data_IF_688121307424
#
_entry.id   IF_688121307424
#
_cell.length_a   1.000
_cell.length_b   1.000
_cell.length_c   1.000
_cell.angle_alpha   90.00
_cell.angle_beta   90.00
_cell.angle_gamma   90.00
#
_symmetry.space_group_name_H-M   'P 1'
#
loop_
_entity.id
_entity.type
_entity.pdbx_description
1 polymer ?
#
# COMPACT_ATOMS: atom_id res chain seq x y z
N UNK A 1 -0.30 0.07 63.68
CA UNK A 1 1.24 -0.49 64.05
C UNK A 1 2.03 -1.79 62.80
N UNK A 2 1.50 -2.37 63.31
CA UNK A 2 1.79 -4.33 62.14
C UNK A 2 1.18 -3.76 60.43
N UNK A 3 0.29 -3.05 60.48
CA UNK A 3 -0.15 -2.35 59.11
C UNK A 3 0.93 -1.29 58.63
N UNK A 4 1.57 -0.67 59.02
CA UNK A 4 2.66 -0.06 58.75
C UNK A 4 3.91 -0.39 58.52
N UNK A 5 3.80 -1.85 59.73
CA UNK A 5 5.21 -2.67 59.41
C UNK A 5 5.08 -3.25 58.17
N UNK A 6 3.57 -3.76 57.76
CA UNK A 6 3.46 -4.84 56.36
C UNK A 6 3.35 -3.52 55.05
N UNK A 7 3.52 -2.65 55.31
CA UNK A 7 3.22 -1.42 53.98
C UNK A 7 4.82 -1.07 53.70
N UNK A 8 5.60 -1.23 55.05
CA UNK A 8 7.12 -0.74 54.74
C UNK A 8 7.90 -1.18 53.14
N UNK A 9 7.32 -2.32 53.22
CA UNK A 9 8.04 -2.89 51.84
C UNK A 9 7.32 -2.73 50.28
N UNK A 10 6.29 -1.95 50.75
CA UNK A 10 4.96 -2.03 49.43
C UNK A 10 6.20 -1.19 48.52
N UNK A 11 5.34 -1.61 47.05
CA UNK A 11 6.23 -0.39 45.52
C UNK A 11 5.36 0.29 45.23
N UNK A 12 4.24 0.34 45.87
CA UNK A 12 3.19 1.06 45.54
C UNK A 12 2.89 2.74 46.33
N UNK A 13 3.87 3.31 45.88
CA UNK A 13 4.45 4.75 46.35
C UNK A 13 3.02 5.72 46.84
N UNK A 14 2.56 5.18 45.62
CA UNK A 14 0.86 6.62 45.91
C UNK A 14 0.01 6.60 46.84
N UNK A 15 -0.17 4.82 47.05
CA UNK A 15 -1.39 4.54 48.12
C UNK A 15 -0.76 4.37 48.86
N UNK A 16 0.13 3.78 49.22
CA UNK A 16 0.74 3.36 50.61
C UNK A 16 1.17 4.66 51.13
N UNK A 17 1.82 5.89 50.35
CA UNK A 17 1.46 6.85 51.23
C UNK A 17 0.73 7.49 51.57
N UNK A 18 -0.57 7.53 51.03
CA UNK A 18 -1.82 7.73 51.18
C UNK A 18 -2.64 7.41 52.88
N UNK A 19 -2.62 5.70 52.83
CA UNK A 19 -2.51 5.28 53.72
C UNK A 19 -1.97 5.26 55.24
N UNK A 20 -0.03 6.09 55.27
CA UNK A 20 0.25 6.14 56.04
C UNK A 20 0.00 6.89 56.69
N UNK A 21 -0.53 8.17 55.92
CA UNK A 21 -0.91 9.77 56.54
C UNK A 21 -2.29 9.20 56.93
N UNK A 22 -2.82 8.17 56.57
CA UNK A 22 -4.60 8.28 57.06
C UNK A 22 -4.58 7.09 58.63
N UNK A 23 -3.11 6.41 58.54
CA UNK A 23 -2.86 6.02 59.63
C UNK A 23 -2.38 6.80 61.31
N UNK A 24 -1.62 7.92 60.66
CA UNK A 24 -0.98 8.58 60.94
C UNK A 24 -2.37 10.01 61.77
N UNK A 25 -3.25 10.19 60.74
CA UNK A 25 -4.37 10.75 61.35
C UNK A 25 -5.11 10.42 62.33
N UNK A 26 -5.51 8.59 61.36
CA UNK A 26 -6.10 8.06 63.02
C UNK A 26 -5.40 7.68 64.03
N UNK A 27 -4.22 7.75 64.34
CA UNK A 27 -3.06 7.52 65.75
C UNK A 27 -3.26 9.29 66.50
N UNK A 28 -3.54 10.22 65.50
CA UNK A 28 -3.69 11.70 66.29
C UNK A 28 -5.21 11.99 67.08
N UNK A 29 -5.90 10.82 66.08
CA UNK A 29 -7.47 10.88 66.22
C UNK A 29 -7.95 9.87 68.04
N UNK A 30 -7.07 8.60 68.11
CA UNK A 30 -7.67 8.48 69.43
C UNK A 30 -7.30 8.75 70.63
N UNK A 31 -5.73 9.63 70.74
CA UNK A 31 -5.64 10.20 72.15
C UNK A 31 -4.60 9.44 72.91
N UNK A 32 -4.24 9.72 73.78
CA UNK A 32 -2.72 9.46 74.26
C UNK A 32 -3.46 8.22 75.27
N UNK A 33 -2.69 7.54 75.57
CA UNK A 33 -2.89 6.10 76.61
C UNK A 33 -1.70 5.61 77.26
N UNK A 34 -1.68 4.67 78.19
CA UNK A 34 -0.60 4.84 79.20
C UNK A 34 0.90 5.46 78.56
N UNK A 35 1.51 6.26 79.22
CA UNK A 35 2.98 6.66 78.32
C UNK A 35 4.12 5.99 78.37
N UNK A 36 4.34 4.63 78.60
CA UNK A 36 5.51 3.73 78.06
C UNK A 36 5.22 2.76 77.00
N UNK A 37 3.93 1.94 76.52
CA UNK A 37 3.53 1.02 75.76
C UNK A 37 3.26 1.92 74.61
N UNK A 38 2.86 3.09 74.98
CA UNK A 38 2.62 4.02 73.62
C UNK A 38 3.76 4.32 72.97
N UNK A 39 4.34 4.95 73.54
CA UNK A 39 6.17 5.27 73.30
C UNK A 39 6.47 4.52 72.12
N UNK A 40 6.81 2.78 72.74
CA UNK A 40 6.93 2.12 72.04
C UNK A 40 6.84 1.73 70.52
N UNK A 41 5.19 1.60 70.61
CA UNK A 41 4.36 1.53 69.50
C UNK A 41 4.58 2.27 68.47
N UNK A 42 4.41 3.86 69.04
CA UNK A 42 5.40 4.87 68.01
C UNK A 42 6.05 4.73 67.67
N UNK A 43 7.81 4.47 68.19
CA UNK A 43 8.80 4.83 67.94
C UNK A 43 8.74 3.56 66.67
N UNK A 44 8.27 2.28 67.02
CA UNK A 44 8.03 1.70 65.43
C UNK A 44 7.05 1.66 64.61
N UNK A 45 5.92 2.42 64.51
CA UNK A 45 5.52 3.22 63.41
C UNK A 45 6.28 4.35 62.90
N UNK A 46 6.84 5.08 63.29
CA UNK A 46 7.61 5.53 63.24
C UNK A 46 9.04 5.60 62.41
N UNK A 47 9.53 4.35 62.70
CA UNK A 47 10.65 3.67 61.68
C UNK A 47 10.12 3.32 60.70
N UNK A 48 9.13 2.21 60.66
CA UNK A 48 9.04 1.73 59.71
C UNK A 48 8.43 2.74 58.23
N UNK A 49 6.98 3.49 58.51
CA UNK A 49 6.99 5.26 58.00
C UNK A 49 8.51 5.57 57.39
N UNK A 50 9.27 5.97 58.46
CA UNK A 50 10.82 6.23 58.25
C UNK A 50 11.62 5.21 56.76
N UNK A 51 10.99 4.09 56.90
CA UNK A 51 11.90 2.93 56.00
C UNK A 51 11.15 3.48 54.79
N UNK A 52 9.90 3.74 54.90
CA UNK A 52 8.65 3.63 53.46
C UNK A 52 9.58 4.67 52.54
N UNK A 53 9.55 6.04 53.38
CA UNK A 53 9.74 7.28 52.83
C UNK A 53 11.10 7.61 52.65
N UNK A 54 12.22 6.50 52.82
CA UNK A 54 13.05 6.73 52.50
C UNK A 54 13.65 6.02 51.31
N UNK A 55 12.82 4.61 51.07
CA UNK A 55 12.92 3.95 49.94
C UNK A 55 12.44 4.33 48.81
N UNK A 56 11.21 5.54 48.75
CA UNK A 56 10.49 6.33 48.03
C UNK A 56 11.11 7.36 47.36
N UNK A 57 12.00 7.46 48.36
CA UNK A 57 12.75 8.95 47.86
C UNK A 57 13.62 8.15 47.29
N UNK A 58 14.51 7.61 47.31
CA UNK A 58 15.93 6.68 46.68
C UNK A 58 14.92 6.23 45.41
N UNK A 59 14.22 5.77 45.33
CA UNK A 59 13.35 5.23 43.66
C UNK A 59 13.54 6.69 43.14
N UNK A 60 12.30 7.68 43.51
CA UNK A 60 12.84 8.69 42.97
C UNK A 60 13.80 9.42 42.23
N UNK A 61 15.22 9.34 43.34
CA UNK A 61 16.31 9.82 43.03
C UNK A 61 17.01 8.84 41.58
N UNK A 62 16.46 7.57 41.79
CA UNK A 62 16.84 6.46 40.69
C UNK A 62 16.52 6.97 39.14
N UNK A 63 14.80 7.33 39.95
CA UNK A 63 13.98 7.54 38.08
C UNK A 63 14.43 8.61 38.17
N UNK A 64 15.06 10.07 38.69
CA UNK A 64 15.62 10.96 38.05
C UNK A 64 16.57 10.81 37.00
N UNK A 65 17.20 10.14 38.09
CA UNK A 65 19.22 9.72 37.16
C UNK A 65 18.48 9.25 35.65
N UNK A 66 17.92 7.84 35.74
CA UNK A 66 17.23 7.31 34.49
C UNK A 66 16.95 8.46 33.39
N UNK A 67 15.80 9.15 34.04
CA UNK A 67 15.22 9.88 32.79
C UNK A 67 16.25 11.15 32.58
N UNK A 68 16.82 11.68 33.38
CA UNK A 68 18.15 12.34 32.56
C UNK A 68 18.68 11.45 31.49
N UNK A 69 19.34 10.61 32.10
CA UNK A 69 20.27 9.69 31.11
C UNK A 69 19.31 9.55 29.58
N UNK A 70 18.22 9.09 30.03
CA UNK A 70 17.37 8.96 28.12
C UNK A 70 17.22 10.45 27.89
N UNK A 71 17.18 11.61 28.47
CA UNK A 71 16.57 12.63 27.81
C UNK A 71 17.88 13.13 27.26
N UNK A 72 18.92 12.90 27.75
CA UNK A 72 20.66 13.23 27.20
C UNK A 72 20.57 12.69 26.02
N UNK A 73 20.47 10.79 25.91
CA UNK A 73 20.54 10.52 24.84
C UNK A 73 19.74 10.85 23.75
N UNK A 74 18.39 11.10 24.09
CA UNK A 74 17.43 11.76 22.74
C UNK A 74 17.79 13.22 22.54
N UNK A 75 18.46 13.88 23.15
CA UNK A 75 18.87 15.22 22.77
C UNK A 75 19.78 15.15 21.73
N UNK A 76 21.02 14.62 21.74
CA UNK A 76 21.98 13.49 20.99
C UNK A 76 21.46 13.39 19.39
N UNK A 77 20.00 12.51 19.43
CA UNK A 77 19.53 11.80 18.55
C UNK A 77 19.03 13.18 18.01
N UNK A 78 18.35 14.49 18.53
CA UNK A 78 17.66 15.45 17.57
C UNK A 78 19.20 16.21 16.85
N UNK A 79 19.86 16.02 17.85
CA UNK A 79 21.08 16.93 17.37
C UNK A 79 22.11 16.11 16.17
N UNK A 80 21.73 15.09 15.87
CA UNK A 80 22.27 14.35 15.04
C UNK A 80 21.05 14.23 13.60
N UNK A 81 19.86 13.78 14.04
CA UNK A 81 18.69 14.40 12.84
C UNK A 81 18.85 15.55 12.21
N UNK A 82 19.04 16.99 13.26
CA UNK A 82 19.19 18.09 12.84
C UNK A 82 20.22 18.11 11.61
N UNK A 83 21.21 17.45 11.84
CA UNK A 83 22.97 17.52 11.18
C UNK A 83 22.55 16.89 9.83
N UNK A 84 21.75 16.15 9.97
CA UNK A 84 21.25 15.33 8.40
C UNK A 84 20.29 16.60 7.43
N UNK A 85 19.50 17.65 8.08
CA UNK A 85 19.27 18.73 7.05
C UNK A 85 20.39 19.48 6.26
N UNK A 86 21.49 18.99 6.41
CA UNK A 86 22.71 19.67 5.50
C UNK A 86 23.16 18.70 4.67
N UNK A 87 22.91 17.15 4.76
CA UNK A 87 23.10 16.38 4.44
C UNK A 87 22.65 16.29 2.94
N UNK A 88 23.96 16.16 1.82
CA UNK A 88 23.13 16.23 0.08
C UNK A 88 22.90 15.31 -0.25
N UNK A 89 23.57 13.83 0.51
CA UNK A 89 23.39 12.79 -0.22
C UNK A 89 22.03 12.19 0.67
N UNK A 90 20.65 12.39 -0.58
CA UNK A 90 19.32 12.54 0.49
C UNK A 90 18.79 10.34 0.84
N UNK A 91 19.32 9.58 -0.12
CA UNK A 91 19.48 8.35 0.16
C UNK A 91 20.18 7.86 1.34
N UNK A 92 21.43 8.22 2.08
CA UNK A 92 22.25 8.05 3.03
C UNK A 92 21.35 9.09 4.61
N UNK A 93 20.82 9.61 4.06
CA UNK A 93 19.98 10.77 5.18
C UNK A 93 19.00 10.14 5.75
N UNK A 94 18.06 9.30 4.81
CA UNK A 94 17.08 8.55 5.03
C UNK A 94 17.12 6.94 5.75
N UNK A 95 18.17 6.59 5.35
CA UNK A 95 18.73 5.53 5.91
C UNK A 95 19.31 5.71 7.04
N UNK A 96 19.73 7.03 8.12
CA UNK A 96 20.26 7.57 8.94
C UNK A 96 19.22 7.78 9.49
N UNK A 97 18.07 8.49 9.25
CA UNK A 97 17.00 8.61 9.61
C UNK A 97 16.29 7.22 10.66
N UNK A 98 15.96 6.68 9.76
CA UNK A 98 15.58 5.18 10.22
C UNK A 98 16.07 4.29 11.32
N UNK A 99 17.45 4.51 11.71
CA UNK A 99 18.58 4.17 12.29
C UNK A 99 18.02 4.94 13.29
N UNK A 100 18.12 6.51 13.37
CA UNK A 100 17.59 7.30 14.89
C UNK A 100 16.51 6.63 15.40
N UNK A 101 15.74 6.67 14.51
CA UNK A 101 14.04 6.32 14.82
C UNK A 101 13.75 4.94 15.28
N UNK A 102 14.82 3.90 15.23
CA UNK A 102 14.87 2.57 15.84
C UNK A 102 15.57 2.88 16.99
N UNK A 103 16.69 3.69 17.12
CA UNK A 103 17.46 4.03 18.40
C UNK A 103 16.63 5.02 19.43
N UNK A 104 16.10 5.69 18.82
CA UNK A 104 14.53 6.34 19.90
C UNK A 104 13.53 5.67 20.66
N UNK A 105 13.37 4.48 19.60
CA UNK A 105 12.07 3.49 20.27
C UNK A 105 12.75 3.07 21.32
N UNK A 106 14.25 2.48 21.19
CA UNK A 106 14.89 2.28 22.48
C UNK A 106 14.97 2.63 23.38
N UNK A 107 15.01 3.46 23.74
CA UNK A 107 15.13 4.63 24.81
C UNK A 107 14.15 5.15 25.23
N UNK A 108 14.46 4.33 26.68
CA UNK A 108 13.13 4.35 27.82
C UNK A 108 12.57 6.06 27.99
N UNK A 109 11.57 5.99 29.14
CA UNK A 109 10.74 7.00 29.20
C UNK A 109 11.79 8.21 29.85
N UNK A 110 10.96 9.46 29.72
CA UNK A 110 11.90 10.85 30.05
C UNK A 110 10.62 11.58 30.73
N UNK A 111 10.71 12.53 31.48
CA UNK A 111 9.71 13.18 32.38
C UNK A 111 8.75 13.79 30.46
N UNK A 112 7.36 13.58 31.22
CA UNK A 112 6.64 14.28 30.18
C UNK A 112 6.65 15.28 29.17
N UNK A 113 6.83 16.68 29.66
CA UNK A 113 7.36 17.65 29.30
C UNK A 113 8.48 17.79 28.64
N UNK A 114 9.45 17.18 28.56
CA UNK A 114 10.38 17.36 27.65
C UNK A 114 10.62 16.20 26.72
N UNK A 115 9.86 15.03 27.41
CA UNK A 115 9.42 13.95 25.80
C UNK A 115 8.79 14.67 24.95
N UNK A 116 7.49 15.58 24.98
CA UNK A 116 7.12 15.81 24.28
C UNK A 116 7.65 17.15 23.46
N UNK A 117 8.77 17.84 23.99
CA UNK A 117 9.44 18.81 23.09
C UNK A 117 10.84 18.31 22.69
N UNK A 118 11.02 17.36 23.06
CA UNK A 118 12.16 16.57 22.12
C UNK A 118 11.71 15.58 21.25
N UNK A 119 10.53 15.31 21.57
CA UNK A 119 9.82 14.66 20.49
C UNK A 119 9.53 14.79 18.91
N UNK A 120 9.00 16.51 19.68
CA UNK A 120 8.42 17.73 18.54
C UNK A 120 9.67 18.05 17.25
N UNK A 121 11.26 18.16 18.13
CA UNK A 121 11.95 18.30 17.49
C UNK A 121 13.09 17.46 16.56
N UNK A 122 12.89 16.43 17.10
CA UNK A 122 12.89 15.11 16.22
C UNK A 122 12.40 14.48 15.18
N UNK A 123 11.03 14.53 15.01
CA UNK A 123 10.27 14.50 14.50
C UNK A 123 9.98 15.59 13.34
N UNK A 124 10.26 17.09 13.76
CA UNK A 124 10.37 18.27 12.49
C UNK A 124 11.98 17.78 11.98
N UNK A 125 12.45 17.21 12.56
CA UNK A 125 14.11 17.44 12.10
C UNK A 125 14.05 15.99 10.72
N UNK A 126 13.31 14.63 11.11
CA UNK A 126 13.16 13.79 10.28
C UNK A 126 12.06 14.07 9.09
N UNK A 127 11.13 14.84 9.04
CA UNK A 127 10.13 15.21 8.41
C UNK A 127 10.95 16.74 7.40
N UNK A 128 11.72 16.88 7.93
CA UNK A 128 12.56 18.27 6.83
C UNK A 128 12.87 16.91 5.91
N UNK A 129 13.99 15.77 6.37
CA UNK A 129 14.78 15.03 5.03
C UNK A 129 14.09 14.18 4.54
N UNK A 130 12.28 13.69 4.73
CA UNK A 130 12.10 13.32 3.87
C UNK A 130 11.34 13.92 2.78
N UNK A 131 11.06 15.72 3.38
CA UNK A 131 10.11 16.38 2.05
C UNK A 131 11.57 16.88 1.21
N UNK A 132 12.81 16.96 1.98
CA UNK A 132 13.36 17.49 0.70
C UNK A 132 13.80 16.37 0.06
N UNK A 133 13.60 15.03 -0.03
CA UNK A 133 13.98 13.67 -0.66
C UNK A 133 12.55 13.73 -1.30
N UNK A 134 11.40 14.23 -0.93
CA UNK A 134 10.34 13.81 -1.66
C UNK A 134 10.55 15.04 -3.27
N UNK A 135 10.64 16.20 -2.68
CA UNK A 135 10.91 17.50 -3.89
C UNK A 135 11.77 17.52 -4.69
N UNK A 136 12.93 16.58 -4.20
CA UNK A 136 14.40 16.20 -4.74
C UNK A 136 13.50 15.20 -5.73
N UNK A 137 13.02 14.04 -5.74
CA UNK A 137 12.45 12.99 -6.82
C UNK A 137 11.28 13.60 -7.79
N UNK A 138 10.75 15.08 -6.90
CA UNK A 138 9.24 15.56 -7.91
C UNK A 138 10.55 16.56 -8.64
N UNK A 139 11.43 17.14 -8.37
CA UNK A 139 11.87 17.88 -9.63
C UNK A 139 12.80 16.64 -10.96
N UNK A 140 12.89 15.51 -10.09
CA UNK A 140 13.91 15.22 -11.01
C UNK A 140 12.87 14.17 -11.99
N UNK A 141 11.71 14.12 -11.77
CA UNK A 141 10.52 13.79 -12.82
C UNK A 141 9.76 15.03 -13.41
N UNK A 142 9.81 16.14 -12.90
CA UNK A 142 9.18 17.51 -13.15
C UNK A 142 9.47 17.55 -14.92
N UNK A 143 10.78 17.69 -15.14
CA UNK A 143 11.62 17.60 -16.60
C UNK A 143 10.99 16.72 -17.18
N UNK A 144 10.46 15.59 -17.05
CA UNK A 144 10.54 14.46 -17.53
C UNK A 144 8.56 14.55 -17.80
N UNK A 145 8.01 15.01 -16.60
CA UNK A 145 6.44 15.07 -16.94
C UNK A 145 6.06 16.32 -17.74
N UNK A 146 7.12 17.38 -17.86
CA UNK A 146 6.82 18.66 -18.63
C UNK A 146 7.33 18.45 -20.02
N UNK A 147 8.34 17.39 -20.70
CA UNK A 147 8.24 17.00 -21.65
C UNK A 147 7.20 16.01 -22.12
N UNK A 148 6.66 15.13 -21.25
CA UNK A 148 5.54 14.41 -21.85
C UNK A 148 4.26 15.09 -22.64
N UNK A 149 3.98 15.95 -21.24
CA UNK A 149 3.15 17.28 -21.26
C UNK A 149 2.54 18.10 -22.80
N UNK A 150 4.31 18.25 -23.05
CA UNK A 150 4.47 19.10 -24.65
C UNK A 150 3.91 18.25 -25.37
N UNK A 151 4.82 16.68 -25.57
CA UNK A 151 4.24 15.95 -26.85
C UNK A 151 2.67 16.08 -26.94
N UNK A 152 2.15 15.98 -25.60
CA UNK A 152 0.22 15.81 -25.82
C UNK A 152 -0.12 17.26 -26.13
N UNK A 153 0.19 18.55 -25.68
CA UNK A 153 -0.04 20.18 -26.28
C UNK A 153 0.28 19.37 -27.76
N UNK A 154 1.60 19.53 -28.36
CA UNK A 154 1.71 19.22 -29.66
C UNK A 154 0.96 18.60 -30.38
N UNK A 155 0.41 17.30 -30.19
CA UNK A 155 -0.91 16.59 -31.01
C UNK A 155 -2.21 17.35 -31.29
N UNK A 156 -2.37 17.63 -29.55
CA UNK A 156 -3.76 18.34 -29.60
C UNK A 156 -3.29 20.14 -30.25
N UNK A 157 -2.55 20.42 -30.56
CA UNK A 157 -2.42 22.10 -31.39
C UNK A 157 -2.62 21.23 -33.31
N UNK A 158 -2.01 19.67 -33.51
CA UNK A 158 -2.35 19.69 -34.56
C UNK A 158 -3.85 18.86 -34.92
N UNK A 159 -4.61 19.05 -34.05
CA UNK A 159 -5.96 18.63 -34.18
C UNK A 159 -6.77 19.40 -32.89
N UNK A 160 -7.46 20.66 -33.23
CA UNK A 160 -7.59 21.85 -32.39
C UNK A 160 -9.55 20.78 -32.32
N UNK A 161 -10.04 21.48 -31.37
CA UNK A 161 -11.73 21.22 -31.62
C UNK A 161 -12.41 21.72 -31.98
N UNK A 162 -12.27 22.97 -32.56
CA UNK A 162 -12.47 23.32 -33.86
C UNK A 162 -12.84 22.86 -35.51
N UNK A 163 -13.98 23.51 -36.26
CA UNK A 163 -14.01 22.26 -37.57
C UNK A 163 -12.59 21.86 -38.02
N UNK A 164 -12.21 20.78 -38.72
CA UNK A 164 -11.26 20.68 -39.59
C UNK A 164 -10.91 21.69 -40.67
N UNK A 165 -9.52 21.88 -40.17
CA UNK A 165 -9.03 23.25 -41.71
C UNK A 165 -8.43 21.82 -42.71
N UNK A 166 -7.77 22.47 -43.63
CA UNK A 166 -6.82 22.01 -44.18
C UNK A 166 -5.77 20.99 -43.67
N UNK A 167 -5.39 19.64 -43.75
CA UNK A 167 -3.97 19.25 -42.51
C UNK A 167 -3.37 20.10 -42.98
N UNK A 168 -2.24 20.19 -42.03
CA UNK A 168 -0.97 20.93 -42.05
C UNK A 168 -0.35 20.09 -42.74
N UNK A 169 1.04 20.61 -43.47
CA UNK A 169 1.74 20.01 -44.27
C UNK A 169 2.70 18.85 -43.69
N UNK A 170 3.06 17.57 -44.06
CA UNK A 170 3.92 16.96 -43.34
C UNK A 170 2.86 16.35 -42.28
N UNK A 171 1.82 16.15 -42.47
CA UNK A 171 0.76 16.06 -40.95
C UNK A 171 1.24 14.42 -40.39
N UNK A 172 1.64 13.33 -41.48
CA UNK A 172 1.73 11.78 -41.09
C UNK A 172 3.40 12.08 -40.31
N UNK A 173 4.24 12.88 -40.90
CA UNK A 173 5.37 12.96 -40.84
C UNK A 173 5.94 13.36 -39.22
N UNK A 174 4.79 14.41 -38.71
CA UNK A 174 4.98 15.15 -37.65
C UNK A 174 4.03 14.21 -36.40
N UNK A 175 3.11 13.53 -37.13
CA UNK A 175 2.65 12.37 -36.13
C UNK A 175 3.55 11.33 -35.55
N UNK A 176 4.14 10.90 -36.85
CA UNK A 176 5.49 9.69 -36.60
C UNK A 176 6.68 9.97 -36.22
N UNK A 177 6.91 11.43 -36.06
CA UNK A 177 8.35 11.86 -35.17
C UNK A 177 7.71 11.64 -33.45
N UNK A 178 6.61 12.35 -33.58
CA UNK A 178 5.78 12.61 -31.98
C UNK A 178 5.96 11.45 -31.03
N UNK A 179 5.18 10.34 -31.99
CA UNK A 179 5.11 8.93 -31.55
C UNK A 179 6.57 8.63 -31.29
N UNK A 180 7.22 8.93 -32.10
CA UNK A 180 8.65 8.26 -31.35
C UNK A 180 9.62 8.47 -30.49
N UNK A 181 9.51 10.29 -30.44
CA UNK A 181 9.96 11.07 -28.96
C UNK A 181 8.80 10.30 -27.97
N UNK A 182 7.56 9.78 -28.01
CA UNK A 182 6.98 9.26 -26.71
C UNK A 182 7.52 8.78 -26.40
N UNK A 183 7.63 7.56 -27.20
CA UNK A 183 8.44 6.20 -26.93
C UNK A 183 10.05 5.97 -26.31
N UNK A 184 10.73 7.16 -27.18
CA UNK A 184 12.32 7.37 -26.03
C UNK A 184 12.06 8.24 -25.44
N UNK A 185 10.94 8.98 -24.58
CA UNK A 185 11.06 9.21 -23.27
C UNK A 185 11.34 8.55 -21.82
N UNK A 186 12.17 8.55 -20.93
CA UNK A 186 12.33 7.96 -19.22
C UNK A 186 11.20 8.15 -19.12
N UNK A 187 10.31 6.66 -18.28
CA UNK A 187 9.12 6.38 -17.56
C UNK A 187 9.28 7.62 -16.22
N UNK A 188 8.04 7.90 -16.33
CA UNK A 188 7.41 9.29 -14.81
C UNK A 188 6.71 8.18 -14.07
N UNK A 189 6.40 8.94 -13.06
CA UNK A 189 5.73 7.99 -12.52
C UNK A 189 4.35 7.32 -12.94
N UNK A 190 3.81 6.49 -12.02
CA UNK A 190 2.62 5.99 -12.67
C UNK A 190 1.17 6.29 -12.89
N UNK A 191 0.86 7.53 -12.02
CA UNK A 191 -0.12 8.17 -12.04
C UNK A 191 -0.69 9.01 -13.33
N UNK A 192 1.06 9.63 -13.18
CA UNK A 192 1.17 11.10 -14.32
C UNK A 192 1.14 10.11 -15.40
N UNK A 193 1.89 8.73 -15.70
CA UNK A 193 2.77 7.97 -16.80
C UNK A 193 0.86 7.94 -17.45
N UNK A 194 0.02 7.56 -16.67
CA UNK A 194 -1.33 6.86 -16.74
C UNK A 194 -2.52 7.78 -17.39
N UNK A 195 -2.03 9.32 -16.66
CA UNK A 195 -2.75 10.29 -17.62
C UNK A 195 -2.37 10.78 -18.28
N UNK A 196 -1.33 11.32 -18.64
CA UNK A 196 -0.76 11.81 -19.94
C UNK A 196 -0.55 10.34 -21.05
N UNK A 197 -0.96 9.05 -21.05
CA UNK A 197 -1.03 8.77 -21.84
C UNK A 197 -2.55 8.31 -22.30
N UNK A 198 -3.31 8.64 -21.42
CA UNK A 198 -4.47 9.00 -21.86
C UNK A 198 -4.94 10.28 -23.03
N UNK A 199 -4.25 11.08 -22.16
CA UNK A 199 -4.52 12.21 -23.13
C UNK A 199 -4.06 11.97 -23.99
N UNK A 200 -2.39 11.66 -24.58
CA UNK A 200 -1.95 11.17 -25.81
C UNK A 200 -2.76 10.71 -26.77
N UNK A 201 -3.38 9.09 -26.31
CA UNK A 201 -4.10 8.64 -27.57
C UNK A 201 -5.72 9.17 -27.30
N UNK A 202 -6.14 10.55 -26.31
CA UNK A 202 -6.99 10.76 -26.84
C UNK A 202 -6.66 12.13 -28.10
N UNK A 203 -5.74 12.58 -28.09
CA UNK A 203 -5.29 13.88 -29.17
C UNK A 203 -4.99 12.68 -30.11
N UNK A 204 -4.31 11.30 -30.52
CA UNK A 204 -3.71 11.09 -31.75
C UNK A 204 -5.08 10.06 -32.08
N UNK A 205 -5.64 9.73 -31.56
CA UNK A 205 -7.71 9.29 -32.22
C UNK A 205 -8.06 10.67 -32.96
N UNK A 206 -8.04 12.25 -32.13
CA UNK A 206 -8.81 13.28 -32.68
C UNK A 206 -7.75 13.54 -34.28
N UNK A 207 -6.69 13.87 -34.29
CA UNK A 207 -5.87 13.72 -35.61
C UNK A 207 -6.52 12.69 -36.67
N UNK A 208 -6.51 11.43 -36.14
CA UNK A 208 -6.68 10.34 -37.02
C UNK A 208 -7.78 10.78 -37.62
N UNK A 209 -8.93 11.45 -36.95
CA UNK A 209 -10.51 11.09 -36.87
C UNK A 209 -10.66 12.52 -38.00
N UNK A 210 -10.01 13.13 -37.69
CA UNK A 210 -10.19 14.46 -38.44
C UNK A 210 -9.38 14.26 -39.89
N UNK A 211 -8.29 13.78 -40.33
CA UNK A 211 -7.60 13.47 -41.53
C UNK A 211 -7.37 11.86 -41.93
N UNK A 212 -8.44 11.25 -41.72
CA UNK A 212 -7.93 9.92 -42.26
C UNK A 212 -7.30 9.23 -43.43
N UNK A 213 -7.77 10.35 -44.82
CA UNK A 213 -6.57 9.90 -45.37
C UNK A 213 -4.96 10.43 -45.87
N UNK A 214 -4.67 10.76 -44.61
CA UNK A 214 -3.14 10.80 -44.66
C UNK A 214 -2.96 9.99 -44.20
N UNK A 215 -3.17 8.92 -43.46
CA UNK A 215 -2.97 7.65 -42.40
C UNK A 215 -3.23 6.53 -43.38
N UNK A 216 -3.78 6.78 -44.35
CA UNK A 216 -4.24 5.55 -45.23
C UNK A 216 -2.71 4.83 -45.71
N UNK A 217 -2.81 2.78 -45.83
CA UNK A 217 -1.78 2.23 -45.48
C UNK A 217 -0.74 2.24 -44.15
N UNK A 218 -0.99 3.56 -43.33
CA UNK A 218 0.15 3.26 -42.35
C UNK A 218 -0.48 2.23 -40.97
N UNK A 219 0.49 2.42 -40.19
CA UNK A 219 -0.32 1.59 -38.42
C UNK A 219 -1.04 2.41 -38.03
N UNK A 220 -1.48 3.64 -38.54
CA UNK A 220 -2.32 4.12 -37.92
C UNK A 220 -3.75 4.26 -38.75
N UNK A 221 -3.77 3.42 -39.99
CA UNK A 221 -4.89 3.74 -41.09
C UNK A 221 -6.25 2.63 -39.57
N UNK A 222 -7.11 4.03 -40.10
CA UNK A 222 -8.54 3.69 -39.57
C UNK A 222 -9.20 2.74 -39.99
N UNK A 223 -9.46 2.33 -41.18
CA UNK A 223 -9.96 1.03 -41.38
C UNK A 223 -9.12 -0.52 -41.41
N UNK A 224 -8.24 0.03 -41.55
CA UNK A 224 -7.23 -1.03 -41.32
C UNK A 224 -7.53 -1.74 -39.52
N UNK A 225 -7.25 -0.92 -38.57
CA UNK A 225 -7.06 -0.98 -37.34
C UNK A 225 -9.09 -1.70 -37.12
N UNK A 226 -10.08 -0.79 -37.77
CA UNK A 226 -11.37 -1.61 -37.40
C UNK A 226 -11.08 -2.50 -37.83
N UNK A 227 -10.90 -3.01 -39.11
CA UNK A 227 -10.91 -4.51 -39.52
C UNK A 227 -10.06 -5.68 -38.63
N UNK A 228 -8.77 -5.30 -38.41
CA UNK A 228 -8.35 -6.07 -37.28
C UNK A 228 -8.81 -5.93 -35.62
N UNK A 229 -9.93 -5.08 -35.26
CA UNK A 229 -10.43 -5.30 -34.28
C UNK A 229 -11.63 -6.18 -34.04
N UNK A 230 -12.67 -5.70 -35.60
CA UNK A 230 -13.65 -6.79 -35.76
C UNK A 230 -13.01 -8.35 -35.67
N UNK A 231 -12.10 -8.67 -36.32
CA UNK A 231 -11.45 -9.76 -36.43
C UNK A 231 -10.78 -10.53 -34.94
N UNK A 232 -10.17 -9.49 -34.18
CA UNK A 232 -10.23 -10.09 -32.87
C UNK A 232 -11.42 -10.10 -32.07
N UNK A 233 -12.42 -9.51 -32.29
CA UNK A 233 -13.76 -9.55 -31.27
C UNK A 233 -14.07 -10.66 -31.72
N UNK A 234 -14.33 -11.28 -33.14
CA UNK A 234 -14.53 -12.88 -33.33
C UNK A 234 -14.01 -13.64 -33.00
N UNK A 235 -12.41 -13.54 -32.62
CA UNK A 235 -11.14 -14.57 -32.71
C UNK A 235 -11.87 -15.13 -30.71
N UNK A 236 -12.24 -14.24 -29.63
CA UNK A 236 -12.47 -13.90 -28.14
C UNK A 236 -13.55 -14.55 -28.53
N UNK A 237 -14.66 -14.33 -29.01
CA UNK A 237 -16.00 -14.81 -28.54
C UNK A 237 -16.11 -16.11 -29.62
N UNK A 238 -15.63 -16.84 -30.31
CA UNK A 238 -15.22 -18.22 -30.91
C UNK A 238 -14.57 -18.57 -29.92
N UNK A 239 -13.43 -18.87 -29.08
CA UNK A 239 -13.30 -18.96 -27.97
C UNK A 239 -14.34 -18.75 -26.10
N UNK A 240 -15.15 -17.89 -26.13
CA UNK A 240 -16.33 -18.04 -25.22
C UNK A 240 -17.34 -19.01 -25.74
N UNK A 241 -17.10 -19.12 -26.90
CA UNK A 241 -18.33 -19.85 -27.44
C UNK A 241 -18.05 -21.21 -27.13
N UNK A 242 -16.98 -21.51 -27.74
CA UNK A 242 -16.37 -22.99 -27.57
C UNK A 242 -16.10 -23.47 -26.26
N UNK A 243 -16.07 -22.55 -25.35
CA UNK A 243 -16.44 -22.25 -23.60
C UNK A 243 -17.30 -22.81 -23.00
N UNK A 244 -18.42 -22.43 -23.46
CA UNK A 244 -19.84 -22.41 -23.05
C UNK A 244 -20.56 -23.97 -23.32
N UNK A 245 -20.78 -24.84 -22.42
CA UNK A 245 -21.58 -25.56 -22.91
C UNK A 245 -22.57 -25.44 -23.70
N UNK A 246 -22.58 -26.32 -24.77
CA UNK A 246 -24.19 -26.45 -25.66
C UNK A 246 -25.27 -26.57 -24.64
N UNK A 247 -26.25 -25.68 -24.22
CA UNK A 247 -26.89 -25.95 -23.36
C UNK A 247 -28.37 -25.55 -24.10
N UNK A 248 -28.45 -26.79 -25.26
CA UNK A 248 -29.49 -27.42 -25.71
C UNK A 248 -29.77 -28.91 -26.51
N UNK A 249 -29.56 -29.52 -25.18
CA UNK A 249 -29.70 -30.92 -25.13
C UNK A 249 -30.89 -31.59 -24.80
N UNK A 250 -31.50 -31.68 -25.84
CA UNK A 250 -33.03 -32.39 -25.65
C UNK A 250 -33.22 -33.88 -25.32
N UNK A 251 -32.01 -34.22 -24.40
CA UNK A 251 -32.35 -35.82 -24.02
C UNK A 251 -32.96 -35.93 -22.93
N UNK A 252 -33.65 -37.44 -22.94
CA UNK A 252 -34.24 -37.92 -21.68
C UNK A 252 -33.09 -37.55 -20.67
N UNK A 253 -34.10 -37.83 -19.24
CA UNK A 253 -33.85 -38.15 -18.51
C UNK A 253 -32.88 -39.37 -18.47
N UNK A 254 -32.92 -40.27 -19.07
CA UNK A 254 -32.37 -41.78 -18.71
C UNK A 254 -30.92 -41.33 -19.86
N UNK A 255 -30.75 -40.80 -20.73
CA UNK A 255 -30.12 -40.19 -21.84
C UNK A 255 -29.05 -39.29 -21.10
N UNK A 256 -29.23 -38.07 -20.05
CA UNK A 256 -28.84 -37.89 -19.59
C UNK A 256 -28.03 -38.35 -18.25
N UNK A 257 -28.70 -39.22 -17.42
CA UNK A 257 -27.60 -40.11 -16.56
C UNK A 257 -26.75 -41.12 -16.69
N UNK A 258 -27.12 -41.65 -18.58
CA UNK A 258 -25.93 -42.03 -19.54
C UNK A 258 -25.04 -41.38 -19.75
N UNK A 259 -24.94 -40.54 -19.82
CA UNK A 259 -24.10 -39.21 -20.21
C UNK A 259 -22.92 -38.95 -19.00
N UNK A 260 -24.23 -38.33 -18.08
CA UNK A 260 -23.13 -38.38 -16.81
C UNK A 260 -22.28 -40.33 -15.96
N UNK A 261 -22.78 -40.71 -16.83
CA UNK A 261 -22.22 -42.19 -15.85
C UNK A 261 -21.07 -42.19 -16.91
N UNK A 262 -21.12 -42.00 -18.35
CA UNK A 262 -20.17 -42.01 -18.99
C UNK A 262 -19.37 -40.64 -18.75
N UNK A 263 -18.86 -39.60 -19.11
CA UNK A 263 -18.64 -38.98 -18.56
C UNK A 263 -17.52 -38.94 -17.05
N UNK A 264 -18.63 -39.46 -16.18
CA UNK A 264 -17.74 -39.36 -14.48
C UNK A 264 -16.73 -40.94 -14.72
N UNK A 265 -16.78 -42.03 -15.88
CA UNK A 265 -16.15 -42.83 -15.73
C UNK A 265 -15.10 -42.39 -16.65
N UNK A 266 -15.04 -41.22 -17.87
CA UNK A 266 -13.71 -40.83 -18.47
C UNK A 266 -13.41 -39.62 -17.72
N UNK A 267 -14.11 -38.71 -16.78
CA UNK A 267 -13.14 -38.05 -16.21
C UNK A 267 -12.17 -38.58 -14.90
N UNK A 268 -12.17 -39.96 -14.97
CA UNK A 268 -11.70 -40.35 -12.94
C UNK A 268 -10.56 -41.40 -14.93
N UNK A 269 -9.92 -40.96 -15.42
CA UNK A 269 -9.08 -41.46 -16.47
C UNK A 269 -8.01 -40.44 -16.60
N UNK A 270 -7.03 -40.55 -15.79
CA UNK A 270 -5.75 -39.28 -15.57
C UNK A 270 -5.44 -38.61 -16.59
N UNK A 271 -5.48 -39.13 -17.96
CA UNK A 271 -5.30 -37.97 -18.90
C UNK A 271 -6.39 -37.45 -19.73
N UNK A 272 -7.64 -37.61 -19.74
CA UNK A 272 -8.53 -37.03 -20.67
C UNK A 272 -8.92 -35.48 -19.27
N UNK A 273 -8.52 -35.49 -18.17
CA UNK A 273 -8.77 -34.31 -17.12
C UNK A 273 -7.00 -32.99 -17.40
N UNK A 274 -6.28 -34.03 -17.77
CA UNK A 274 -4.97 -33.40 -18.09
C UNK A 274 -5.30 -32.78 -19.55
N UNK A 275 -5.83 -33.16 -20.30
CA UNK A 275 -6.03 -32.41 -21.50
C UNK A 275 -6.84 -31.26 -21.60
N UNK A 276 -8.04 -31.55 -20.91
CA UNK A 276 -8.73 -30.34 -20.57
C UNK A 276 -8.31 -29.54 -19.87
N UNK A 277 -7.66 -29.40 -19.01
CA UNK A 277 -6.93 -28.51 -18.06
C UNK A 277 -5.80 -28.17 -19.15
N UNK A 278 -5.21 -28.92 -20.03
CA UNK A 278 -4.42 -27.95 -20.61
C UNK A 278 -5.17 -27.28 -22.28
N UNK A 279 -6.32 -27.69 -22.31
CA UNK A 279 -6.73 -26.73 -23.46
C UNK A 279 -7.20 -25.62 -22.80
N UNK A 280 -7.91 -25.56 -21.64
CA UNK A 280 -8.33 -23.90 -20.90
C UNK A 280 -6.89 -23.14 -20.74
N UNK A 281 -5.66 -24.12 -20.70
CA UNK A 281 -4.55 -22.91 -20.50
C UNK A 281 -4.24 -22.37 -22.07
N UNK A 282 -3.88 -23.10 -23.05
CA UNK A 282 -3.89 -22.95 -24.15
C UNK A 282 -4.79 -21.62 -24.73
N UNK A 283 -5.89 -22.17 -24.63
CA UNK A 283 -7.03 -20.82 -24.55
C UNK A 283 -7.07 -19.25 -23.94
N UNK A 284 -6.41 -19.73 -22.61
CA UNK A 284 -6.18 -18.59 -21.56
C UNK A 284 -4.92 -17.77 -22.29
N UNK A 285 -3.91 -18.29 -22.51
CA UNK A 285 -2.78 -17.95 -23.23
C UNK A 285 -3.12 -17.42 -24.38
N UNK A 286 -3.99 -17.73 -25.19
CA UNK A 286 -5.01 -17.13 -26.77
C UNK A 286 -5.32 -15.67 -26.56
N UNK A 287 -6.04 -15.96 -25.62
CA UNK A 287 -6.69 -14.74 -24.88
C UNK A 287 -5.72 -13.52 -24.46
N UNK A 288 -4.99 -13.76 -23.85
CA UNK A 288 -3.24 -13.09 -23.83
C UNK A 288 -2.79 -12.70 -24.28
N UNK A 289 -2.52 -13.33 -25.53
CA UNK A 289 -2.22 -13.26 -27.01
C UNK A 289 -2.81 -11.81 -28.04
N UNK A 290 -4.37 -11.75 -27.55
CA UNK A 290 -5.40 -11.51 -28.37
C UNK A 290 -5.46 -9.93 -27.94
N UNK A 291 -5.19 -9.99 -26.58
CA UNK A 291 -5.16 -8.76 -25.81
C UNK A 291 -3.78 -7.93 -25.92
N UNK A 292 -2.70 -8.62 -26.33
CA UNK A 292 -1.56 -8.03 -26.74
C UNK A 292 -1.50 -7.55 -27.99
N UNK A 293 -2.23 -8.37 -28.96
CA UNK A 293 -2.35 -7.58 -30.20
C UNK A 293 -3.43 -6.69 -30.30
N UNK A 294 -4.41 -6.31 -29.31
CA UNK A 294 -5.19 -5.31 -28.77
C UNK A 294 -4.50 -4.14 -28.81
N UNK A 295 -4.07 -4.30 -27.89
CA UNK A 295 -3.02 -3.02 -27.32
C UNK A 295 -1.94 -2.43 -28.14
N UNK A 296 -1.31 -3.36 -29.10
CA UNK A 296 -0.58 -3.29 -30.49
C UNK A 296 -1.34 -2.49 -31.66
N UNK A 297 -2.69 -2.73 -31.48
CA UNK A 297 -3.71 -2.06 -32.53
C UNK A 297 -3.58 -0.50 -32.43
N UNK A 298 -3.17 0.68 -32.90
CA UNK A 298 -2.95 1.99 -32.74
C UNK A 298 -4.46 2.45 -32.31
N UNK A 299 -4.97 3.32 -31.86
CA UNK A 299 -6.19 4.25 -31.49
C UNK A 299 -7.31 3.71 -32.84
N UNK A 300 -8.58 2.95 -32.76
CA UNK A 300 -9.18 2.81 -33.27
C UNK A 300 -10.44 3.93 -33.31
N UNK A 301 -10.42 4.80 -33.97
CA UNK A 301 -11.56 6.16 -33.96
C UNK A 301 -12.64 5.76 -34.27
N UNK A 302 -14.09 6.58 -33.59
CA UNK A 302 -15.38 6.73 -34.07
C UNK A 302 -16.07 5.65 -33.25
N UNK A 303 -17.26 5.84 -33.58
CA UNK A 303 -18.34 5.14 -32.91
C UNK A 303 -18.22 3.83 -32.71
N UNK A 304 -18.11 3.41 -33.69
CA UNK A 304 -18.22 1.98 -33.68
C UNK A 304 -16.69 1.23 -33.65
N UNK A 305 -16.00 2.09 -33.67
CA UNK A 305 -14.80 1.61 -33.03
C UNK A 305 -14.04 1.20 -31.67
N UNK A 306 -15.32 2.36 -30.76
CA UNK A 306 -15.80 2.34 -29.63
C UNK A 306 -16.78 1.28 -28.81
N UNK A 307 -17.52 0.79 -29.87
CA UNK A 307 -18.30 -0.35 -29.66
C UNK A 307 -18.02 -1.51 -30.00
N UNK A 308 -16.80 -1.95 -30.71
CA UNK A 308 -16.09 -2.99 -31.13
C UNK A 308 -15.13 -2.92 -30.02
N UNK A 309 -14.53 -2.28 -29.28
CA UNK A 309 -13.33 -2.01 -28.49
C UNK A 309 -14.45 -2.61 -26.66
N UNK A 310 -15.25 -2.16 -26.42
CA UNK A 310 -16.45 -2.47 -25.35
C UNK A 310 -16.77 -3.94 -25.77
N UNK A 311 -17.20 -4.53 -26.63
CA UNK A 311 -17.68 -5.97 -26.88
C UNK A 311 -16.08 -6.76 -26.99
N UNK A 312 -14.48 -6.42 -27.11
CA UNK A 312 -13.56 -7.02 -27.18
C UNK A 312 -13.45 -7.30 -25.70
N UNK A 313 -13.43 -6.20 -24.50
CA UNK A 313 -13.57 -6.30 -23.14
C UNK A 313 -14.90 -6.69 -22.42
N UNK A 314 -15.49 -7.14 -23.21
CA UNK A 314 -16.66 -7.51 -22.55
C UNK A 314 -16.66 -9.25 -22.31
N UNK A 315 -15.68 -9.35 -23.59
CA UNK A 315 -16.19 -10.98 -24.19
C UNK A 315 -14.38 -11.17 -23.44
N UNK A 316 -13.47 -10.92 -23.43
CA UNK A 316 -12.26 -10.80 -22.14
C UNK A 316 -12.52 -10.81 -20.91
N UNK A 317 -13.72 -10.35 -20.44
CA UNK A 317 -14.29 -9.93 -19.30
C UNK A 317 -15.00 -11.37 -19.20
N UNK A 318 -16.25 -12.03 -19.80
CA UNK A 318 -16.69 -12.87 -20.25
C UNK A 318 -15.77 -14.15 -19.83
N UNK A 319 -14.69 -14.09 -20.87
CA UNK A 319 -13.74 -15.76 -20.89
C UNK A 319 -13.35 -15.78 -19.18
N UNK A 320 -12.76 -14.78 -18.59
CA UNK A 320 -12.03 -14.95 -17.26
C UNK A 320 -12.98 -14.83 -15.94
N UNK A 321 -14.05 -14.83 -16.15
CA UNK A 321 -15.38 -14.90 -15.68
C UNK A 321 -15.38 -16.53 -15.60
N UNK A 322 -15.81 -17.20 -16.81
CA UNK A 322 -15.58 -18.69 -16.83
C UNK A 322 -14.43 -19.24 -16.42
N UNK A 323 -13.23 -18.84 -16.23
CA UNK A 323 -12.05 -19.44 -15.49
C UNK A 323 -11.50 -18.66 -14.82
N UNK A 324 -11.62 -18.90 -13.37
CA UNK A 324 -11.21 -17.91 -12.53
C UNK A 324 -9.58 -18.48 -12.22
N UNK A 325 -9.38 -20.47 -12.05
CA UNK A 325 -8.51 -21.24 -11.57
C UNK A 325 -7.16 -20.48 -12.55
N UNK A 326 -7.18 -20.00 -14.04
CA UNK A 326 -5.77 -20.04 -14.81
C UNK A 326 -5.67 -18.25 -15.38
N UNK A 327 -6.46 -17.38 -14.43
CA UNK A 327 -6.42 -15.82 -13.88
C UNK A 327 -4.87 -15.68 -12.28
N UNK A 328 -5.38 -16.53 -11.75
CA UNK A 328 -4.97 -16.62 -10.19
C UNK A 328 -3.59 -17.26 -10.41
N UNK A 329 -3.02 -18.50 -11.23
CA UNK A 329 -1.96 -19.17 -11.29
C UNK A 329 -0.57 -18.28 -12.26
N UNK A 330 -1.40 -17.20 -13.14
CA UNK A 330 -0.62 -16.67 -14.05
C UNK A 330 0.33 -15.45 -13.28
N UNK A 331 -0.35 -15.19 -12.31
CA UNK A 331 0.10 -13.55 -11.46
C UNK A 331 1.36 -14.00 -10.37
N UNK A 332 1.28 -15.68 -10.19
CA UNK A 332 2.73 -15.47 -9.78
C UNK A 332 3.84 -16.03 -10.10
N UNK A 333 4.99 -15.00 -10.24
CA UNK A 333 6.10 -15.36 -10.82
C UNK A 333 6.61 -17.21 -10.18
N UNK A 334 6.95 -18.07 -10.64
CA UNK A 334 7.87 -19.46 -10.51
C UNK A 334 8.76 -18.94 -9.25
N UNK A 335 8.58 -19.03 -8.17
CA UNK A 335 9.61 -18.95 -7.61
C UNK A 335 9.10 -19.93 -6.19
N UNK A 336 10.01 -21.39 -6.22
CA UNK A 336 10.04 -22.63 -5.46
C UNK A 336 9.87 -22.47 -3.81
N UNK A 337 9.35 -23.15 -3.25
CA UNK A 337 9.36 -23.66 -1.73
C UNK A 337 8.07 -23.02 -1.52
N UNK A 338 7.38 -24.25 -1.07
CA UNK A 338 6.22 -24.55 -0.14
C UNK A 338 6.48 -24.08 1.37
N UNK A 339 5.75 -22.95 2.18
CA UNK A 339 5.48 -22.81 3.49
C UNK A 339 4.56 -22.32 3.81
N UNK A 340 4.01 -23.33 4.33
CA UNK A 340 2.29 -23.56 4.99
C UNK A 340 1.97 -21.85 6.13
N UNK A 341 1.63 -21.25 5.67
CA UNK A 341 1.26 -19.79 6.47
C UNK A 341 0.29 -20.56 7.27
N UNK A 342 0.85 -20.79 8.86
CA UNK A 342 0.03 -21.04 9.74
C UNK A 342 -0.93 -19.32 10.31
N UNK A 343 -2.29 -19.80 10.18
CA UNK A 343 -3.31 -18.52 10.45
C UNK A 343 -2.75 -17.85 11.97
N UNK A 344 -2.12 -16.96 11.51
CA UNK A 344 -1.52 -15.66 12.58
C UNK A 344 -3.28 -15.12 13.37
N UNK A 345 -3.57 -15.58 14.51
CA UNK A 345 -4.87 -15.35 15.21
C UNK A 345 -4.87 -13.55 15.31
N UNK A 346 -5.10 -12.74 14.70
CA UNK A 346 -5.29 -11.16 15.20
C UNK A 346 -5.92 -11.54 17.10
N UNK A 347 -4.93 -11.44 17.57
CA UNK A 347 -5.61 -10.91 19.00
C UNK A 347 -5.91 -9.38 19.41
N UNK A 348 -7.32 -8.69 19.20
CA UNK A 348 -7.64 -8.12 19.60
C UNK A 348 -7.34 -7.24 20.58
N UNK A 349 -6.96 -5.95 19.91
CA UNK A 349 -7.00 -4.54 21.07
C UNK A 349 -7.80 -4.71 22.17
N UNK A 350 -7.58 -5.12 23.29
CA UNK A 350 -8.37 -4.52 24.70
C UNK A 350 -7.02 -4.37 26.02
N UNK A 351 -7.18 -2.80 25.95
CA UNK A 351 -6.19 -2.49 26.99
C UNK A 351 -6.50 -1.11 27.46
N UNK A 352 -7.59 -1.40 27.87
CA UNK A 352 -8.51 -0.01 28.55
C UNK A 352 -7.74 1.02 29.22
N UNK A 353 -7.81 2.09 29.65
CA UNK A 353 -7.33 3.68 30.39
C UNK A 353 -6.85 3.20 31.96
N UNK A 354 -6.10 3.88 32.39
CA UNK A 354 -5.82 3.84 34.22
C UNK A 354 -5.39 5.54 34.10
N UNK A 355 -6.02 5.72 34.77
CA UNK A 355 -5.96 7.42 35.87
C UNK A 355 -5.40 6.58 37.15
N UNK A 356 -4.19 8.03 37.07
CA UNK A 356 -3.51 7.78 38.72
C UNK A 356 -2.76 8.96 38.59
#
# INVERSE_FOLDING_TARGET
CLEAENLSDSTDWLATAKRIEELQAEWKRIGQAAPKPEREVWNRFRAASGQFFRRRRADLVERKQIWAKNAALKETLCQQAEALSEELDLPSAKGTVRRLQAEWKAIGPVRRNRSETLWARFRSACDQVYTRAEKATEAEFADKIAARAALCERLEALAPESEAGDPPAGLGDLVAATRSEWRQLPRVPQSQDRSLSARFEVALARVVEQHPDVFSGTDLDPQRNLHALERLCGRVEALVAATTPEVADERSPAELLAAQLREALASNTMGAKADLDAKRRADADEVKRLQSERNALGVVPGETGRQLSDRFRAACERFFRDYPEVAERTSSPRGGGGSKRRRRRSYSDSGSPNNA
#
